data_IF_395999190734
#
_entry.id   IF_395999190734
#
_cell.length_a   1.000
_cell.length_b   1.000
_cell.length_c   1.000
_cell.angle_alpha   90.00
_cell.angle_beta   90.00
_cell.angle_gamma   90.00
#
_symmetry.space_group_name_H-M   'P 1'
#
loop_
_entity.id
_entity.type
_entity.pdbx_description
1 polymer ?
#
# COMPACT_ATOMS: atom_id res chain seq x y z
N UNK A 1 -47.13 -2.76 -4.37
CA UNK A 1 -46.52 -1.75 -3.61
C UNK A 1 -45.34 -2.23 -2.57
N UNK A 2 -43.99 -1.63 -2.23
CA UNK A 2 -43.42 -1.59 -1.73
C UNK A 2 -42.22 -3.13 -2.14
N UNK A 3 -40.77 -3.11 -2.85
CA UNK A 3 -40.12 -3.85 -2.27
C UNK A 3 -39.22 -3.56 -1.00
N UNK A 4 -39.16 -4.72 -0.35
CA UNK A 4 -38.20 -4.79 0.20
C UNK A 4 -36.96 -5.56 0.75
N UNK A 5 -35.80 -5.34 0.13
CA UNK A 5 -34.49 -6.23 0.10
C UNK A 5 -33.46 -5.66 0.95
N UNK A 6 -33.76 -6.71 2.28
CA UNK A 6 -32.60 -6.31 3.01
C UNK A 6 -31.59 -7.83 3.49
N UNK A 7 -30.32 -7.08 3.73
CA UNK A 7 -29.41 -8.24 3.00
C UNK A 7 -28.51 -9.11 4.60
N UNK A 8 -27.60 -10.09 4.03
CA UNK A 8 -26.86 -10.38 4.41
C UNK A 8 -26.18 -10.81 6.20
N UNK A 9 -26.45 -12.33 6.38
CA UNK A 9 -25.61 -13.02 7.32
C UNK A 9 -25.27 -13.92 6.74
N UNK A 10 -23.43 -13.21 6.65
CA UNK A 10 -22.32 -14.32 6.39
C UNK A 10 -21.38 -14.51 7.67
N UNK A 11 -22.36 -15.72 8.32
CA UNK A 11 -21.89 -16.17 9.15
C UNK A 11 -20.40 -17.11 9.15
N UNK A 12 -19.27 -16.84 9.78
CA UNK A 12 -18.11 -17.81 10.32
C UNK A 12 -17.25 -18.73 9.10
N UNK A 13 -16.53 -18.66 9.07
CA UNK A 13 -15.06 -19.07 8.88
C UNK A 13 -13.70 -19.10 9.73
N UNK A 14 -13.88 -19.88 10.80
CA UNK A 14 -12.69 -19.70 11.52
C UNK A 14 -11.75 -20.31 11.23
N UNK A 15 -9.95 -20.52 10.80
CA UNK A 15 -9.33 -21.28 10.79
C UNK A 15 -8.31 -20.68 11.39
N UNK A 16 -7.87 -20.92 12.64
CA UNK A 16 -6.57 -21.18 13.54
C UNK A 16 -5.67 -22.17 12.63
N UNK A 17 -4.53 -21.85 11.86
CA UNK A 17 -3.65 -22.73 12.10
C UNK A 17 -2.16 -22.03 12.74
N UNK A 18 -2.32 -23.44 13.77
CA UNK A 18 -0.71 -23.06 14.71
C UNK A 18 0.72 -23.59 13.74
N UNK A 19 1.73 -23.29 14.04
CA UNK A 19 3.25 -24.00 14.27
C UNK A 19 3.86 -23.28 15.10
N UNK A 20 4.02 -24.85 15.49
CA UNK A 20 4.54 -24.29 16.76
C UNK A 20 6.49 -25.02 16.82
N UNK A 21 7.14 -24.44 18.17
CA UNK A 21 8.89 -24.96 17.98
C UNK A 21 9.86 -23.43 17.30
N UNK A 22 11.03 -23.36 18.20
CA UNK A 22 11.82 -23.95 19.09
C UNK A 22 12.46 -23.28 19.98
N UNK A 23 12.63 -23.03 21.36
CA UNK A 23 13.12 -22.60 22.19
C UNK A 23 14.68 -23.32 22.58
N UNK A 24 15.86 -22.72 22.66
CA UNK A 24 16.60 -22.80 23.84
C UNK A 24 17.36 -21.66 24.64
N UNK A 25 16.88 -21.84 25.39
CA UNK A 25 18.13 -21.65 26.57
C UNK A 25 18.95 -20.62 26.94
N UNK A 26 19.21 -20.04 28.22
CA UNK A 26 20.37 -19.24 28.59
C UNK A 26 21.83 -19.84 29.10
N UNK A 27 22.59 -19.41 28.79
CA UNK A 27 23.77 -19.53 29.38
C UNK A 27 24.59 -17.74 29.59
N UNK A 28 25.05 -17.85 31.17
CA UNK A 28 25.55 -16.37 31.07
C UNK A 28 26.81 -16.00 31.17
N UNK A 29 27.80 -14.90 31.61
CA UNK A 29 28.53 -14.06 30.83
C UNK A 29 29.88 -14.05 31.08
N UNK A 30 30.56 -13.18 29.98
CA UNK A 30 31.84 -12.62 30.60
C UNK A 30 32.89 -11.37 29.54
N UNK A 31 33.77 -10.71 29.58
CA UNK A 31 33.18 -9.08 28.85
C UNK A 31 34.26 -8.83 27.71
N UNK A 32 34.62 -7.23 27.00
CA UNK A 32 35.03 -6.81 26.64
C UNK A 32 35.83 -7.11 25.72
N UNK A 33 35.90 -6.75 24.62
CA UNK A 33 36.82 -6.14 23.67
C UNK A 33 36.12 -4.95 23.04
N UNK A 34 36.64 -3.32 23.62
CA UNK A 34 36.27 -2.47 22.78
C UNK A 34 36.93 -2.68 21.22
N UNK A 35 36.06 -2.70 20.15
CA UNK A 35 36.83 -2.25 18.83
C UNK A 35 35.70 -1.74 17.98
N UNK A 36 36.45 -0.56 18.14
CA UNK A 36 35.91 0.59 16.86
C UNK A 36 35.40 0.28 15.91
N UNK A 37 34.73 -0.52 15.70
CA UNK A 37 34.43 -0.79 13.87
C UNK A 37 33.59 0.05 13.44
N UNK A 38 34.25 0.91 11.82
CA UNK A 38 33.11 1.86 11.09
C UNK A 38 31.69 1.03 11.02
N UNK A 39 30.77 1.97 11.47
CA UNK A 39 29.64 1.64 11.49
C UNK A 39 29.27 0.89 10.03
N UNK A 40 28.96 -0.34 9.80
CA UNK A 40 28.57 -1.48 8.88
C UNK A 40 27.23 -0.36 8.30
N UNK A 41 27.39 0.11 7.23
CA UNK A 41 26.52 0.73 6.25
C UNK A 41 25.38 -0.47 5.99
N UNK A 42 24.33 -0.09 7.09
CA UNK A 42 23.00 -1.16 6.44
C UNK A 42 22.60 -1.50 5.36
N UNK A 43 23.55 -2.40 4.99
CA UNK A 43 22.99 -2.94 3.19
C UNK A 43 21.07 -2.80 3.11
N UNK A 44 20.85 -2.06 2.40
CA UNK A 44 19.38 -1.88 2.92
C UNK A 44 18.60 -3.60 2.20
N UNK A 45 18.03 -4.26 2.94
CA UNK A 45 17.88 -5.56 2.58
C UNK A 45 16.81 -4.99 1.26
N UNK A 46 17.14 -5.60 0.59
CA UNK A 46 16.32 -5.51 -0.92
C UNK A 46 15.10 -5.95 -0.44
N UNK A 47 13.95 -5.01 -0.30
CA UNK A 47 12.70 -5.17 -0.30
C UNK A 47 12.09 -6.38 -0.27
N UNK A 48 11.50 -7.73 0.09
CA UNK A 48 11.51 -8.98 -0.86
C UNK A 48 10.40 -8.18 -1.63
N UNK A 49 11.01 -9.02 -3.70
CA UNK A 49 9.80 -8.71 -4.63
C UNK A 49 9.37 -9.44 -4.56
N UNK A 50 7.57 -8.64 -4.59
CA UNK A 50 6.63 -9.48 -4.66
C UNK A 50 6.43 -10.59 -5.29
N UNK A 51 6.48 -11.63 -4.71
CA UNK A 51 6.12 -13.19 -5.58
C UNK A 51 4.90 -13.24 -5.59
N UNK A 52 4.50 -13.70 -7.27
CA UNK A 52 3.01 -13.81 -7.62
C UNK A 52 3.18 -13.29 -9.42
N UNK A 53 2.12 -13.58 -9.51
CA UNK A 53 1.71 -13.01 -10.90
C UNK A 53 1.57 -11.72 -10.68
N UNK A 54 1.85 -11.03 -11.90
CA UNK A 54 1.64 -9.45 -12.07
C UNK A 54 0.53 -8.93 -11.21
N UNK A 55 -1.07 -9.21 -11.97
CA UNK A 55 -2.33 -9.14 -11.30
C UNK A 55 -2.15 -9.62 -9.86
N UNK A 56 -1.37 -10.21 -9.37
CA UNK A 56 -1.47 -10.89 -7.50
C UNK A 56 -1.07 -9.63 -7.31
N UNK A 57 0.45 -9.15 -7.32
CA UNK A 57 0.96 -7.90 -7.02
C UNK A 57 0.45 -6.71 -7.08
N UNK A 58 -0.02 -6.59 -8.28
CA UNK A 58 -0.75 -5.35 -8.13
C UNK A 58 -2.15 -5.22 -7.44
N UNK A 59 -2.71 -5.90 -7.48
CA UNK A 59 -4.16 -6.39 -6.53
C UNK A 59 -3.65 -6.18 -4.76
N UNK A 60 -2.86 -6.81 -4.46
CA UNK A 60 -1.95 -6.77 -3.20
C UNK A 60 -1.81 -5.37 -3.09
N UNK A 61 -1.08 -4.46 -4.13
CA UNK A 61 -0.90 -3.49 -3.74
C UNK A 61 -1.99 -2.23 -3.81
N UNK A 62 -2.72 -2.53 -4.54
CA UNK A 62 -4.36 -1.62 -4.44
C UNK A 62 -5.08 -2.18 -3.01
N UNK A 63 -4.97 -2.67 -2.48
CA UNK A 63 -5.28 -4.00 -1.16
C UNK A 63 -5.14 -2.13 -0.07
N UNK A 64 -3.50 -2.28 -0.36
CA UNK A 64 -2.59 -1.60 0.60
C UNK A 64 -3.40 0.07 0.65
N UNK A 65 -3.63 0.78 -0.79
CA UNK A 65 -3.99 2.24 -0.98
C UNK A 65 -5.54 2.86 0.07
N UNK A 66 -6.31 1.43 0.48
CA UNK A 66 -7.39 1.44 1.36
C UNK A 66 -7.06 2.26 2.88
N UNK A 67 -5.91 1.29 3.28
CA UNK A 67 -5.55 1.70 4.73
C UNK A 67 -4.59 3.25 4.89
N UNK A 68 -4.15 3.96 3.66
CA UNK A 68 -3.55 4.95 3.24
C UNK A 68 -4.56 6.25 3.22
N UNK A 69 -5.98 5.56 2.48
CA UNK A 69 -6.96 6.35 2.48
C UNK A 69 -7.00 6.95 4.21
N UNK A 70 -7.69 5.30 4.54
CA UNK A 70 -8.06 5.35 6.26
C UNK A 70 -7.06 6.98 7.35
N UNK A 71 -5.77 6.31 6.68
CA UNK A 71 -4.82 7.67 7.34
C UNK A 71 -4.73 8.76 6.91
N UNK A 72 -5.02 9.14 5.89
CA UNK A 72 -5.62 10.29 4.63
C UNK A 72 -6.87 10.98 5.72
N UNK A 73 -8.19 10.17 4.98
CA UNK A 73 -8.77 10.85 6.25
C UNK A 73 -9.06 11.54 7.52
N UNK A 74 -7.97 10.36 8.34
CA UNK A 74 -7.98 10.66 10.02
C UNK A 74 -7.32 11.97 10.50
N UNK A 75 -6.30 12.28 9.21
CA UNK A 75 -5.04 13.41 9.36
C UNK A 75 -5.77 14.25 8.49
N UNK A 76 -6.17 14.20 7.42
CA UNK A 76 -6.69 15.81 6.57
C UNK A 76 -8.20 16.26 6.63
N UNK A 77 -8.71 15.05 7.44
CA UNK A 77 -10.36 15.15 7.86
C UNK A 77 -11.07 16.33 9.16
N UNK A 78 -9.82 16.82 9.70
CA UNK A 78 -10.08 17.37 11.47
C UNK A 78 -9.76 19.00 11.47
N UNK A 79 -9.49 19.75 9.77
CA UNK A 79 -9.15 20.76 10.20
C UNK A 79 -7.84 21.14 10.64
N UNK A 80 -6.72 20.29 11.63
CA UNK A 80 -5.65 20.35 11.81
C UNK A 80 -4.63 20.11 10.75
N UNK A 81 -3.93 21.23 10.64
CA UNK A 81 -3.10 21.68 9.83
C UNK A 81 -1.93 20.89 10.29
N UNK A 82 -1.59 20.78 11.66
CA UNK A 82 -0.33 20.13 12.55
C UNK A 82 -0.22 18.68 11.91
N UNK A 83 -1.40 18.11 12.47
CA UNK A 83 -1.60 16.53 11.83
C UNK A 83 -1.70 16.30 10.58
N UNK A 84 -2.29 16.83 10.19
CA UNK A 84 -1.91 16.61 8.11
C UNK A 84 -0.50 16.80 7.87
N UNK A 85 0.32 17.70 8.34
CA UNK A 85 1.63 18.06 7.68
C UNK A 85 2.40 16.84 8.66
N UNK A 86 1.92 16.40 10.45
CA UNK A 86 2.98 15.26 10.63
C UNK A 86 2.77 13.56 9.63
N UNK A 87 1.16 13.46 9.28
CA UNK A 87 1.04 12.50 8.51
C UNK A 87 1.92 12.35 7.08
N UNK A 88 1.57 13.59 6.44
CA UNK A 88 1.98 13.60 5.24
C UNK A 88 3.37 12.69 4.39
N UNK A 89 4.08 13.31 5.45
CA UNK A 89 5.61 12.41 4.75
C UNK A 89 5.75 10.75 5.33
N UNK A 90 4.43 10.11 6.01
CA UNK A 90 3.99 8.52 5.80
C UNK A 90 2.96 8.40 4.75
N UNK A 91 2.44 9.06 4.39
CA UNK A 91 1.43 8.90 3.34
C UNK A 91 2.47 9.25 2.10
N UNK A 92 3.10 10.12 2.07
CA UNK A 92 4.15 10.24 0.52
C UNK A 92 4.61 8.80 0.26
N UNK A 93 5.32 8.49 1.57
CA UNK A 93 6.26 6.95 1.56
C UNK A 93 5.28 5.85 1.18
N UNK A 94 4.02 5.84 1.67
CA UNK A 94 3.07 5.04 1.54
C UNK A 94 2.68 4.77 0.10
N UNK A 95 2.01 6.18 -0.46
CA UNK A 95 2.11 6.09 -1.80
C UNK A 95 2.84 6.04 -2.49
N UNK A 96 4.35 6.29 -2.44
CA UNK A 96 5.96 6.08 -3.25
C UNK A 96 5.91 4.31 -3.23
N UNK A 97 5.59 3.14 -2.09
CA UNK A 97 5.68 2.02 -1.96
C UNK A 97 4.87 1.31 -2.70
N UNK A 98 3.21 1.75 -2.89
CA UNK A 98 2.16 1.16 -4.00
C UNK A 98 2.88 1.27 -5.03
N UNK A 99 3.23 2.61 -5.78
CA UNK A 99 3.73 2.76 -7.22
C UNK A 99 5.16 2.15 -7.43
N UNK A 100 6.06 1.37 -5.74
CA UNK A 100 7.23 0.67 -6.59
C UNK A 100 6.36 -0.96 -6.68
N UNK A 101 5.55 -1.10 -5.63
CA UNK A 101 5.00 -2.89 -6.23
C UNK A 101 4.63 -2.94 -7.30
N UNK A 102 3.87 -1.40 -7.80
CA UNK A 102 3.09 -1.33 -9.55
C UNK A 102 4.13 -1.64 -10.44
N UNK A 103 5.20 -1.09 -9.97
CA UNK A 103 6.67 -0.99 -11.01
C UNK A 103 7.23 -2.60 -10.99
N UNK A 104 6.72 -3.37 -9.48
CA UNK A 104 7.08 -4.67 -9.54
C UNK A 104 6.80 -5.83 -10.41
N UNK A 105 5.19 -5.69 -10.12
CA UNK A 105 4.28 -5.82 -11.20
C UNK A 105 4.62 -5.76 -12.63
N UNK A 106 4.76 -4.90 -12.96
CA UNK A 106 4.92 -4.19 -14.90
C UNK A 106 6.38 -5.43 -15.33
N UNK A 107 7.36 -5.47 -13.91
CA UNK A 107 8.66 -5.80 -14.05
C UNK A 107 8.58 -7.49 -14.28
N UNK A 108 7.66 -7.93 -13.54
CA UNK A 108 7.03 -9.50 -13.52
C UNK A 108 6.29 -9.72 -14.84
N UNK A 109 5.84 -8.64 -15.51
CA UNK A 109 4.98 -9.07 -16.55
C UNK A 109 5.61 -9.64 -18.09
N UNK A 110 5.50 -10.88 -18.82
CA UNK A 110 5.80 -11.21 -19.62
C UNK A 110 5.77 -10.23 -20.89
N UNK A 111 6.60 -10.63 -21.82
CA UNK A 111 6.67 -10.11 -23.01
C UNK A 111 5.23 -9.90 -24.24
N UNK A 112 4.29 -10.96 -23.65
CA UNK A 112 2.94 -11.14 -24.58
C UNK A 112 2.02 -9.95 -23.73
N UNK A 113 2.49 -9.71 -22.60
CA UNK A 113 1.18 -8.83 -21.54
C UNK A 113 1.71 -7.35 -21.94
N UNK A 114 1.99 -6.69 -22.84
CA UNK A 114 2.81 -5.12 -23.39
C UNK A 114 1.92 -3.91 -22.82
N UNK A 115 0.37 -4.52 -22.67
CA UNK A 115 -0.54 -3.86 -22.49
C UNK A 115 -0.61 -3.54 -20.92
N UNK A 116 -0.77 -4.90 -20.06
CA UNK A 116 -0.52 -4.96 -18.93
C UNK A 116 0.17 -4.09 -18.27
N UNK A 117 1.37 -4.48 -18.80
CA UNK A 117 3.07 -3.61 -18.07
C UNK A 117 2.87 -2.21 -18.40
N UNK A 118 2.45 -1.72 -19.43
CA UNK A 118 2.20 -0.17 -19.82
C UNK A 118 1.24 0.71 -18.74
N UNK A 119 -0.34 -0.44 -18.92
CA UNK A 119 -1.16 0.21 -17.49
C UNK A 119 -0.29 0.20 -15.94
N UNK A 120 0.73 -0.86 -15.86
CA UNK A 120 1.35 -0.69 -14.51
C UNK A 120 1.99 0.25 -13.99
N UNK A 121 2.95 0.39 -15.05
CA UNK A 121 3.92 1.23 -15.50
C UNK A 121 2.81 3.06 -15.44
N UNK A 122 2.11 3.06 -16.02
CA UNK A 122 0.96 4.60 -15.95
C UNK A 122 0.53 4.41 -14.66
N UNK A 123 0.20 3.34 -14.06
CA UNK A 123 -0.57 3.55 -12.68
C UNK A 123 0.12 4.08 -11.55
N UNK A 124 1.83 3.24 -11.56
CA UNK A 124 2.70 3.86 -10.87
C UNK A 124 3.25 5.26 -10.76
N UNK A 125 3.48 5.62 -12.12
CA UNK A 125 3.31 7.22 -12.35
C UNK A 125 2.89 7.82 -11.74
N UNK A 126 1.10 7.61 -12.00
CA UNK A 126 0.38 8.33 -11.68
C UNK A 126 -0.42 8.22 -10.17
N UNK A 127 0.36 7.66 -9.40
CA UNK A 127 0.32 7.52 -7.83
C UNK A 127 1.13 8.35 -7.44
N UNK A 128 2.45 8.02 -8.20
CA UNK A 128 3.52 9.13 -7.79
C UNK A 128 3.11 10.57 -7.59
N UNK A 129 2.59 10.76 -8.94
CA UNK A 129 2.46 11.96 -9.22
C UNK A 129 1.22 12.90 -8.04
N UNK A 130 -0.04 12.13 -7.83
CA UNK A 130 -0.54 12.17 -6.53
C UNK A 130 -0.04 12.32 -5.39
N UNK A 131 1.32 11.57 -4.79
CA UNK A 131 2.26 11.54 -3.72
C UNK A 131 2.54 13.19 -3.83
N UNK A 132 3.58 13.79 -4.76
CA UNK A 132 3.63 14.73 -4.67
C UNK A 132 2.88 16.14 -5.30
N UNK A 133 1.54 15.76 -5.22
CA UNK A 133 0.76 16.80 -5.60
C UNK A 133 -0.07 17.53 -4.38
N UNK A 134 0.32 18.94 -4.39
CA UNK A 134 0.13 19.42 -3.34
C UNK A 134 -1.09 19.64 -2.79
N UNK A 135 -2.49 19.75 -3.52
CA UNK A 135 -4.01 19.42 -4.28
C UNK A 135 -4.16 18.61 -3.45
N UNK A 136 -3.72 17.38 -3.45
CA UNK A 136 -4.24 15.98 -2.55
C UNK A 136 -3.79 16.35 -1.11
N UNK A 137 -2.82 17.17 -0.46
CA UNK A 137 -2.51 17.09 0.54
C UNK A 137 -3.21 18.71 1.34
N UNK A 138 -4.45 19.20 0.60
CA UNK A 138 -5.11 19.93 1.14
C UNK A 138 -6.07 19.26 2.51
N UNK A 139 -6.25 20.32 3.85
CA UNK A 139 -6.71 20.01 4.64
C UNK A 139 -7.98 20.48 4.53
N UNK A 140 -9.23 19.24 4.67
CA UNK A 140 -10.44 19.21 4.51
C UNK A 140 -11.12 19.37 5.55
N UNK A 141 -12.21 19.79 6.01
CA UNK A 141 -13.39 20.18 7.14
C UNK A 141 -13.64 18.96 7.35
N UNK A 142 -14.12 18.04 6.84
CA UNK A 142 -14.51 16.34 7.49
C UNK A 142 -13.77 14.91 6.95
N UNK A 143 -13.45 14.25 7.79
CA UNK A 143 -13.25 13.23 7.11
C UNK A 143 -14.08 12.60 6.11
N UNK A 144 -15.20 12.66 5.33
CA UNK A 144 -15.98 12.25 4.32
C UNK A 144 -15.23 13.45 3.60
N UNK A 145 -14.92 14.28 3.40
CA UNK A 145 -14.67 15.31 2.60
C UNK A 145 -12.91 15.02 2.13
N UNK A 146 -12.38 14.98 3.11
CA UNK A 146 -11.15 14.01 2.68
C UNK A 146 -10.97 12.80 2.44
N UNK A 147 -11.84 11.76 2.11
CA UNK A 147 -11.92 10.24 1.69
C UNK A 147 -12.50 10.69 0.57
N UNK A 148 -13.66 11.77 0.06
CA UNK A 148 -13.86 11.44 -1.37
C UNK A 148 -12.95 12.60 -2.41
N UNK A 149 -11.91 13.70 -1.33
CA UNK A 149 -10.69 14.18 -2.51
C UNK A 149 -9.72 13.06 -2.49
N UNK A 150 -9.47 11.87 -1.82
CA UNK A 150 -8.35 10.57 -2.24
C UNK A 150 -9.12 9.93 -3.36
N UNK A 151 -10.57 9.33 -2.87
CA UNK A 151 -10.87 8.80 -3.72
C UNK A 151 -10.96 8.62 -5.57
N UNK A 152 -11.73 10.63 -5.73
CA UNK A 152 -11.52 10.90 -6.67
C UNK A 152 -10.14 10.93 -7.43
N UNK A 153 -8.95 11.53 -6.66
CA UNK A 153 -7.48 11.46 -7.48
C UNK A 153 -7.10 9.65 -7.32
N UNK A 154 -7.35 8.89 -6.48
CA UNK A 154 -7.27 7.68 -6.90
C UNK A 154 -7.69 7.09 -8.13
N UNK A 155 -9.49 7.14 -8.43
CA UNK A 155 -9.89 6.81 -9.58
C UNK A 155 -9.44 7.78 -10.85
N UNK A 156 -8.29 8.36 -10.57
CA UNK A 156 -7.52 8.78 -11.06
C UNK A 156 -6.69 7.96 -11.88
N UNK A 157 -5.96 7.23 -11.21
CA UNK A 157 -4.96 6.70 -10.75
C UNK A 157 -4.88 5.38 -12.02
N UNK A 158 -5.83 4.36 -11.37
CA UNK A 158 -6.41 3.11 -11.84
C UNK A 158 -6.24 3.32 -13.59
N UNK A 159 -5.93 3.16 -14.61
CA UNK A 159 -6.45 3.13 -15.99
C UNK A 159 -7.38 1.82 -16.20
N UNK A 160 -8.93 2.34 -16.87
CA UNK A 160 -9.53 0.93 -16.98
C UNK A 160 -9.06 -0.39 -17.58
N UNK A 161 -7.79 0.01 -18.47
CA UNK A 161 -7.20 -1.01 -18.97
C UNK A 161 -6.57 -1.80 -18.21
N UNK A 162 -6.32 -1.46 -16.62
CA UNK A 162 -5.62 -2.07 -16.07
C UNK A 162 -6.59 -3.20 -15.16
N UNK A 163 -7.76 -2.55 -15.14
CA UNK A 163 -8.71 -3.34 -14.46
C UNK A 163 -9.35 -4.79 -15.69
N UNK A 164 -9.68 -4.44 -16.57
CA UNK A 164 -9.83 -5.31 -17.87
C UNK A 164 -8.97 -6.50 -18.15
N UNK A 165 -7.61 -6.25 -17.99
CA UNK A 165 -6.45 -6.97 -18.05
C UNK A 165 -6.50 -7.96 -16.96
N UNK A 166 -6.73 -7.59 -15.10
CA UNK A 166 -6.85 -7.97 -14.61
C UNK A 166 -7.96 -8.94 -14.36
N UNK A 167 -8.99 -8.79 -15.00
CA UNK A 167 -10.33 -9.30 -14.80
C UNK A 167 -10.48 -10.30 -15.67
N UNK A 168 -10.30 -10.37 -16.99
CA UNK A 168 -10.23 -11.67 -18.06
C UNK A 168 -8.93 -12.54 -17.64
N UNK A 169 -8.23 -13.13 -16.85
CA UNK A 169 -7.76 -13.77 -16.71
C UNK A 169 -7.53 -15.03 -14.98
#
# INVERSE_FOLDING_TARGET
MRRLIAPIALSTLFLAAACSTAAPTVSNPTPTSSSTAPAATKSATPAPVPTGSPCEISKAALDKVKPVQDKYAAAYGSNDAAKAEAAKADIQAQLRAIAGDMRAAAAASTANEVDLKEALLTTAAKIEAGAADPALFKVAKTPADATMAFTTAAAGWIPMTLLASCAGK
#
